data_IF_553461468574
#
_entry.id   IF_553461468574
#
_cell.length_a   1.000
_cell.length_b   1.000
_cell.length_c   1.000
_cell.angle_alpha   90.00
_cell.angle_beta   90.00
_cell.angle_gamma   90.00
#
_symmetry.space_group_name_H-M   'P 1'
#
loop_
_entity.id
_entity.type
_entity.pdbx_description
1 polymer ?
#
# COMPACT_ATOMS: atom_id res chain seq x y z
N UNK A 1 -37.59 15.29 -14.63
CA UNK A 1 -36.85 14.74 -16.12
C UNK A 1 -35.41 14.78 -15.88
N UNK A 2 -34.91 15.52 -15.89
CA UNK A 2 -33.32 15.56 -16.09
C UNK A 2 -33.03 14.92 -14.88
N UNK A 3 -33.03 15.07 -13.29
CA UNK A 3 -32.74 14.39 -12.38
C UNK A 3 -32.95 12.62 -12.09
N UNK A 4 -34.06 12.66 -13.34
CA UNK A 4 -33.92 11.32 -12.71
C UNK A 4 -32.85 10.29 -14.15
N UNK A 5 -32.68 11.12 -14.98
CA UNK A 5 -31.45 10.44 -15.63
C UNK A 5 -30.29 11.15 -15.33
N UNK A 6 -29.72 11.95 -14.40
CA UNK A 6 -28.60 11.53 -13.42
C UNK A 6 -28.85 11.29 -12.22
N UNK A 7 -29.80 11.28 -11.60
CA UNK A 7 -29.71 9.81 -10.82
C UNK A 7 -29.57 7.87 -11.03
N UNK A 8 -29.93 8.40 -12.30
CA UNK A 8 -29.75 6.74 -12.91
C UNK A 8 -28.09 6.24 -13.25
N UNK A 9 -27.57 8.18 -13.78
CA UNK A 9 -26.02 7.53 -14.30
C UNK A 9 -25.06 7.54 -12.47
N UNK A 10 -25.48 8.27 -11.85
CA UNK A 10 -25.16 8.24 -10.54
C UNK A 10 -25.51 6.83 -9.79
N UNK A 11 -26.62 5.69 -10.05
CA UNK A 11 -26.25 4.72 -9.33
C UNK A 11 -25.65 3.91 -10.43
N UNK A 12 -25.16 4.16 -11.38
CA UNK A 12 -24.49 3.46 -12.48
C UNK A 12 -23.29 3.27 -11.88
N UNK A 13 -22.85 4.42 -11.72
CA UNK A 13 -21.28 4.84 -11.05
C UNK A 13 -21.07 4.15 -9.61
N UNK A 14 -21.81 4.27 -8.97
CA UNK A 14 -21.72 4.49 -7.28
C UNK A 14 -21.35 2.80 -6.97
N UNK A 15 -22.65 1.52 -7.38
CA UNK A 15 -21.98 0.46 -7.17
C UNK A 15 -20.42 0.03 -7.95
N UNK A 16 -19.90 0.75 -8.60
CA UNK A 16 -18.23 0.36 -9.60
C UNK A 16 -17.81 1.05 -8.53
N UNK A 17 -17.57 2.25 -7.64
CA UNK A 17 -16.99 2.81 -6.96
C UNK A 17 -17.19 1.95 -5.78
N UNK A 18 -17.98 1.39 -4.79
CA UNK A 18 -18.33 0.97 -3.84
C UNK A 18 -17.56 -0.26 -3.76
N UNK A 19 -17.63 -0.94 -5.18
CA UNK A 19 -17.04 -2.29 -4.96
C UNK A 19 -15.49 -2.11 -4.61
N UNK A 20 -14.83 -1.10 -5.54
CA UNK A 20 -13.00 -0.55 -5.46
C UNK A 20 -12.91 -0.28 -3.92
N UNK A 21 -13.59 0.09 -3.44
CA UNK A 21 -13.75 1.05 -1.81
C UNK A 21 -13.87 -0.34 -1.25
N UNK A 22 -14.73 -1.35 -1.31
CA UNK A 22 -14.77 -2.35 -0.28
C UNK A 22 -13.54 -3.56 -0.71
N UNK A 23 -13.05 -3.26 -1.91
CA UNK A 23 -11.69 -4.27 -2.28
C UNK A 23 -10.37 -3.44 -1.32
N UNK A 24 -10.23 -2.46 -1.34
CA UNK A 24 -9.64 -1.28 -0.79
C UNK A 24 -9.51 -1.90 0.79
N UNK A 25 -10.96 -1.73 1.47
CA UNK A 25 -10.60 -1.95 2.52
C UNK A 25 -10.59 -3.45 3.10
N UNK A 26 -10.90 -4.26 2.18
CA UNK A 26 -10.69 -5.98 2.42
C UNK A 26 -9.24 -6.01 2.49
N UNK A 27 -8.52 -5.48 1.61
CA UNK A 27 -6.70 -6.05 1.62
C UNK A 27 -6.65 -5.22 2.78
N UNK A 28 -6.64 -3.87 3.71
CA UNK A 28 -6.49 -3.35 5.02
C UNK A 28 -6.46 -4.00 6.25
N UNK A 29 -7.59 -4.64 5.58
CA UNK A 29 -7.87 -6.19 7.21
C UNK A 29 -6.62 -6.92 7.05
N UNK A 30 -5.62 -7.16 6.22
CA UNK A 30 -4.72 -8.33 6.43
C UNK A 30 -3.33 -7.63 6.38
N UNK A 31 -3.54 -6.34 6.09
CA UNK A 31 -2.18 -5.07 6.58
C UNK A 31 -1.36 -5.45 8.29
N UNK A 32 -0.39 -5.77 8.14
CA UNK A 32 0.53 -6.01 9.17
C UNK A 32 1.37 -4.85 9.72
N UNK A 33 1.58 -4.90 10.81
CA UNK A 33 2.67 -3.17 11.39
C UNK A 33 4.21 -3.23 10.66
N UNK A 34 4.46 -2.36 10.34
CA UNK A 34 6.07 -2.84 10.06
C UNK A 34 6.52 -1.15 10.37
N UNK A 35 8.00 -1.15 11.11
CA UNK A 35 9.13 -0.41 10.83
C UNK A 35 9.85 0.33 9.89
N UNK A 36 9.67 1.35 9.66
CA UNK A 36 10.88 2.10 8.66
C UNK A 36 11.18 2.96 9.31
N UNK A 37 12.78 3.36 9.31
CA UNK A 37 13.41 4.70 9.83
C UNK A 37 12.85 4.97 10.74
N UNK A 38 12.32 3.90 11.67
CA UNK A 38 12.38 4.41 13.29
C UNK A 38 11.04 4.84 13.38
N UNK A 39 10.20 4.62 11.85
CA UNK A 39 8.48 5.20 11.86
C UNK A 39 7.56 3.83 12.01
N UNK A 40 6.56 4.04 12.53
CA UNK A 40 5.39 2.63 12.45
C UNK A 40 4.29 3.16 11.34
N UNK A 41 4.73 2.02 10.75
CA UNK A 41 3.69 1.73 9.53
C UNK A 41 2.69 0.57 9.11
N UNK A 42 1.99 1.06 8.56
CA UNK A 42 0.93 -0.42 7.77
C UNK A 42 1.62 -0.79 6.65
N UNK A 43 1.59 -2.21 6.48
CA UNK A 43 2.45 -3.17 4.83
C UNK A 43 1.11 -4.17 4.33
N UNK A 44 1.22 -4.13 3.46
CA UNK A 44 0.26 -4.85 2.88
C UNK A 44 0.68 -4.99 1.33
N UNK A 45 0.34 -6.14 0.53
CA UNK A 45 0.56 -6.78 -0.71
C UNK A 45 -0.61 -6.44 -1.41
N UNK A 46 -0.66 -5.47 -2.51
CA UNK A 46 -2.09 -5.76 -3.77
C UNK A 46 -1.44 -4.92 -4.74
N UNK A 47 -2.50 -5.49 -5.77
CA UNK A 47 -2.38 -4.81 -7.24
C UNK A 47 -1.97 -3.57 -7.34
N UNK A 48 -1.57 -3.28 -7.99
CA UNK A 48 -0.92 -1.41 -8.57
C UNK A 48 -2.21 -0.78 -8.43
N UNK A 49 -3.53 -1.00 -8.96
CA UNK A 49 -4.44 0.00 -9.01
C UNK A 49 -4.81 0.01 -8.10
N UNK A 50 -4.62 -0.31 -6.83
CA UNK A 50 -5.05 -0.03 -5.60
C UNK A 50 -3.86 1.05 -4.53
N UNK A 51 -2.78 1.18 -5.30
CA UNK A 51 -1.92 1.76 -4.18
C UNK A 51 -1.82 2.69 -4.14
N UNK A 52 -2.74 3.94 -4.41
CA UNK A 52 -2.96 5.28 -3.48
C UNK A 52 -3.73 5.05 -2.66
N UNK A 53 -5.08 4.32 -3.30
CA UNK A 53 -5.82 4.57 -1.91
C UNK A 53 -5.94 3.78 -1.28
N UNK A 54 -5.26 2.48 -0.93
CA UNK A 54 -5.10 1.67 0.29
C UNK A 54 -4.05 2.22 0.80
N UNK A 55 -2.72 2.99 -0.10
CA UNK A 55 -2.02 3.50 1.02
C UNK A 55 -2.43 4.70 1.58
N UNK A 56 -2.82 5.42 1.31
CA UNK A 56 -4.02 6.84 2.12
C UNK A 56 -5.30 5.82 3.22
N UNK A 57 -5.84 5.07 2.40
CA UNK A 57 -6.78 4.36 4.06
C UNK A 57 -5.68 4.23 4.93
N UNK A 58 -4.64 3.13 4.64
CA UNK A 58 -3.58 2.53 5.83
C UNK A 58 -3.60 4.13 6.97
N UNK A 59 -2.85 5.02 6.09
CA UNK A 59 -2.58 6.21 6.81
C UNK A 59 -3.47 6.41 7.77
N UNK A 60 -4.94 6.37 7.54
CA UNK A 60 -6.08 7.25 8.29
C UNK A 60 -6.48 5.93 9.60
N UNK A 61 -5.92 5.13 9.81
CA UNK A 61 -6.09 3.88 11.13
C UNK A 61 -4.91 4.51 11.76
N UNK A 62 -4.37 5.36 11.84
CA UNK A 62 -3.32 6.16 13.13
C UNK A 62 -2.43 5.53 12.64
N UNK A 63 -1.51 5.35 11.64
CA UNK A 63 -0.02 4.58 11.37
C UNK A 63 0.44 6.00 10.93
N UNK A 64 1.82 5.97 10.77
CA UNK A 64 2.68 7.53 10.29
C UNK A 64 3.03 7.49 9.14
N UNK A 65 2.88 5.80 8.44
CA UNK A 65 2.80 5.95 6.92
C UNK A 65 2.10 4.59 6.79
N UNK A 66 1.69 4.61 5.36
CA UNK A 66 1.10 3.31 4.80
C UNK A 66 2.38 2.81 3.50
N UNK A 67 2.29 1.43 3.72
CA UNK A 67 3.40 0.78 2.61
C UNK A 67 2.58 0.00 1.61
N UNK A 68 1.89 -0.29 0.24
CA UNK A 68 1.75 -1.20 -0.49
C UNK A 68 2.47 -1.18 -1.27
N UNK A 69 2.88 -2.72 -1.56
CA UNK A 69 3.81 -3.10 -2.58
C UNK A 69 3.21 -4.22 -3.31
N UNK A 70 4.14 -4.42 -4.31
CA UNK A 70 3.51 -5.39 -5.60
C UNK A 70 4.65 -6.08 -6.18
N UNK A 71 4.55 -7.28 -6.80
CA UNK A 71 5.76 -7.62 -7.16
C UNK A 71 5.28 -7.57 -9.14
N UNK A 72 6.36 -7.28 -9.36
CA UNK A 72 5.98 -7.33 -11.21
C UNK A 72 6.88 -8.69 -12.08
N UNK A 73 6.16 -8.85 -12.73
CA UNK A 73 6.51 -10.17 -13.42
C UNK A 73 8.24 -10.90 -13.07
N UNK A 74 9.18 -9.33 -13.58
CA UNK A 74 10.79 -9.57 -13.51
C UNK A 74 10.90 -9.90 -11.81
N UNK A 75 9.77 -9.64 -11.31
CA UNK A 75 10.42 -10.24 -9.65
C UNK A 75 11.07 -9.26 -9.05
N UNK A 76 10.48 -7.89 -9.55
CA UNK A 76 10.69 -6.16 -8.76
C UNK A 76 9.95 -6.38 -8.29
N UNK A 77 10.17 -5.81 -6.73
CA UNK A 77 9.07 -5.24 -5.63
C UNK A 77 9.09 -4.27 -5.67
N UNK A 78 7.80 -3.06 -6.26
CA UNK A 78 7.58 -2.21 -6.11
C UNK A 78 6.98 -1.55 -4.58
N UNK A 79 7.47 -0.44 -3.81
CA UNK A 79 6.99 -0.36 -2.86
C UNK A 79 6.33 1.39 -3.17
N UNK A 80 5.15 1.37 -2.60
CA UNK A 80 4.33 2.43 -2.42
C UNK A 80 4.16 2.86 -1.19
N UNK A 81 4.32 4.23 -0.77
CA UNK A 81 4.49 4.86 0.39
C UNK A 81 3.47 6.40 0.43
N UNK A 82 2.73 5.70 1.54
CA UNK A 82 1.82 7.51 1.72
C UNK A 82 1.85 7.59 3.13
N UNK A 83 1.89 8.94 3.26
CA UNK A 83 1.81 9.31 4.75
C UNK A 83 0.44 10.94 4.53
N UNK A 84 -0.12 11.57 5.63
CA UNK A 84 -0.68 12.48 6.17
C UNK A 84 0.18 13.37 6.60
N UNK A 85 0.07 14.42 6.36
CA UNK A 85 0.55 15.66 7.11
C UNK A 85 0.50 15.34 8.76
N UNK A 86 0.92 15.33 9.80
CA UNK A 86 2.58 16.00 9.30
C UNK A 86 3.36 15.09 9.19
N UNK A 87 2.95 13.76 9.17
CA UNK A 87 4.30 12.75 8.77
C UNK A 87 4.71 12.53 7.49
N UNK A 88 5.69 12.23 6.93
CA UNK A 88 6.36 12.05 5.55
C UNK A 88 6.74 10.90 4.74
N UNK A 89 7.19 10.83 3.74
CA UNK A 89 7.36 9.28 3.40
C UNK A 89 8.68 9.34 2.56
N UNK A 90 9.00 10.93 1.96
CA UNK A 90 10.08 10.98 1.51
C UNK A 90 11.49 10.51 1.93
N UNK A 91 11.73 10.98 2.56
CA UNK A 91 13.04 10.15 3.39
C UNK A 91 13.15 8.79 3.63
N UNK A 92 12.47 8.51 3.77
CA UNK A 92 11.93 6.37 4.10
C UNK A 92 12.32 6.18 2.59
N UNK A 93 11.58 6.37 1.70
CA UNK A 93 11.85 6.51 -0.13
C UNK A 93 13.48 6.66 -0.50
N UNK A 94 14.01 7.64 -0.15
CA UNK A 94 15.50 8.24 -0.16
C UNK A 94 16.87 7.08 0.43
N UNK A 95 16.09 6.52 1.78
CA UNK A 95 17.30 5.83 2.24
C UNK A 95 17.28 4.56 1.74
N UNK A 96 15.63 3.95 0.64
CA UNK A 96 16.09 3.11 0.30
C UNK A 96 16.15 3.16 -1.43
N UNK A 97 16.57 4.22 -1.63
CA UNK A 97 17.06 4.35 -3.05
C UNK A 97 16.05 5.24 -3.75
N UNK A 98 15.27 5.20 -3.25
CA UNK A 98 14.09 6.03 -4.24
C UNK A 98 13.63 7.33 -3.98
N UNK A 99 12.27 7.84 -4.22
CA UNK A 99 12.49 9.46 -3.30
C UNK A 99 10.75 9.83 -4.11
N UNK A 100 10.41 10.76 -4.23
CA UNK A 100 8.97 11.49 -3.97
C UNK A 100 8.56 12.70 -3.35
N UNK A 101 7.36 12.78 -3.37
CA UNK A 101 6.81 13.67 -2.35
C UNK A 101 6.23 13.43 -0.95
N UNK A 102 6.43 14.27 -0.09
CA UNK A 102 6.21 14.36 1.63
C UNK A 102 5.18 13.21 1.49
N UNK A 103 3.98 13.03 0.61
CA UNK A 103 2.88 12.30 1.48
C UNK A 103 2.82 11.12 0.25
N UNK A 104 3.27 11.18 -0.64
CA UNK A 104 3.29 9.90 -1.99
C UNK A 104 4.96 10.07 -2.53
N UNK A 105 5.80 8.67 -2.06
CA UNK A 105 6.94 8.37 -2.48
C UNK A 105 6.77 6.69 -2.58
N UNK A 106 7.97 6.27 -3.60
CA UNK A 106 8.21 5.23 -3.57
C UNK A 106 9.80 4.39 -3.38
N UNK A 107 9.85 3.38 -3.64
CA UNK A 107 11.01 2.57 -3.64
C UNK A 107 10.84 1.50 -4.08
N UNK A 108 11.83 0.80 -4.52
CA UNK A 108 11.71 -0.37 -5.41
C UNK A 108 13.11 -1.40 -4.30
N UNK A 109 13.06 -2.68 -4.36
CA UNK A 109 13.66 -3.74 -4.30
C UNK A 109 14.04 -4.87 -5.54
N UNK A 110 14.94 -5.25 -5.74
CA UNK A 110 15.27 -6.52 -6.72
C UNK A 110 14.87 -7.56 -6.58
N UNK A 111 14.21 -8.08 -5.68
CA UNK A 111 13.65 -8.96 -5.39
C UNK A 111 13.07 -9.09 -4.07
N UNK A 112 11.84 -10.41 -3.74
CA UNK A 112 11.47 -10.65 -2.33
C UNK A 112 12.31 -10.77 -1.27
N UNK A 113 13.62 -11.72 -2.02
CA UNK A 113 14.41 -12.05 -0.54
C UNK A 113 15.03 -10.61 -0.23
N UNK A 114 15.84 -9.18 -1.12
CA UNK A 114 16.00 -8.59 -1.00
C UNK A 114 15.27 -7.27 -0.29
N UNK A 115 14.25 -7.17 -0.62
CA UNK A 115 12.89 -6.16 0.19
C UNK A 115 12.60 -7.68 1.83
N UNK A 116 12.62 -8.35 1.99
CA UNK A 116 12.57 -9.43 3.41
C UNK A 116 13.83 -8.69 4.07
N UNK A 117 14.70 -8.87 3.63
CA UNK A 117 16.12 -8.45 4.27
C UNK A 117 16.31 -7.12 4.84
N UNK A 118 15.56 -5.81 4.22
CA UNK A 118 15.15 -4.81 4.19
C UNK A 118 14.94 -4.39 5.40
N UNK A 119 13.57 -5.29 5.34
CA UNK A 119 12.35 -5.10 6.38
C UNK A 119 13.34 -5.78 7.86
N UNK A 120 14.10 -6.70 7.67
CA UNK A 120 14.74 -7.46 8.86
C UNK A 120 15.58 -6.72 9.56
N UNK A 121 16.50 -5.83 8.41
CA UNK A 121 17.13 -4.70 8.84
C UNK A 121 17.01 -3.45 9.54
N UNK A 122 15.72 -3.52 9.19
CA UNK A 122 14.82 -2.42 10.09
C UNK A 122 14.23 -2.96 11.18
N UNK A 123 14.30 -3.72 11.94
CA UNK A 123 14.04 -4.23 13.17
C UNK A 123 12.37 -5.15 13.14
N UNK A 124 12.12 -5.40 11.87
CA UNK A 124 10.93 -6.46 11.40
C UNK A 124 10.94 -7.67 12.00
N UNK A 125 10.33 -8.72 12.76
CA UNK A 125 10.33 -9.93 12.21
C UNK A 125 8.88 -10.47 11.54
N UNK A 126 8.51 -9.67 10.43
CA UNK A 126 7.77 -9.96 9.52
C UNK A 126 7.69 -11.19 8.61
N UNK A 127 7.04 -12.15 8.69
CA UNK A 127 7.33 -12.89 7.71
C UNK A 127 5.73 -12.92 6.35
N UNK A 128 6.39 -11.86 5.53
CA UNK A 128 5.80 -11.80 4.42
C UNK A 128 5.30 -13.02 3.43
N UNK A 129 4.65 -12.95 3.57
CA UNK A 129 3.46 -13.81 3.04
C UNK A 129 4.02 -14.86 1.47
N UNK A 130 5.38 -15.54 1.34
CA UNK A 130 6.17 -16.72 0.75
C UNK A 130 4.85 -17.57 0.74
N UNK A 131 4.89 -17.64 2.36
CA UNK A 131 3.86 -19.16 2.50
C UNK A 131 2.04 -18.66 2.44
N UNK A 132 1.52 -17.22 2.21
CA UNK A 132 0.52 -17.56 2.08
C UNK A 132 -0.17 -17.20 0.68
N UNK A 133 1.18 -16.87 -0.24
CA UNK A 133 0.96 -17.31 -1.86
C UNK A 133 0.88 -18.78 -2.35
N UNK A 134 1.45 -19.88 -1.25
CA UNK A 134 1.38 -21.47 -1.42
C UNK A 134 0.05 -22.00 -1.10
N UNK A 135 -0.48 -21.10 0.33
CA UNK A 135 -1.77 -21.57 0.60
C UNK A 135 -3.00 -21.35 -0.18
N UNK A 136 -3.01 -20.57 -1.14
CA UNK A 136 -3.44 -19.72 -2.10
C UNK A 136 -3.40 -20.81 -3.40
N UNK A 137 -3.10 -21.87 -3.49
CA UNK A 137 -2.57 -22.35 -4.49
C UNK A 137 -3.28 -23.85 -3.64
#
# INVERSE_FOLDING_TARGET
FNETIANNIINIGKPIHENFMNEVHQFSLIAQNVILDNKQGLIVKAPKKYTSDLGNYLCRQGADFGLVYFIEDSGIVRCSLRAIEPNTVNNIAQKFGGGGHPQAAAFRCANMQEFQKLLQEEGNSLSLNIEQNKLKL
#
